data_IF_105506038106
#
_entry.id   IF_105506038106
#
_cell.length_a   1.000
_cell.length_b   1.000
_cell.length_c   1.000
_cell.angle_alpha   90.00
_cell.angle_beta   90.00
_cell.angle_gamma   90.00
#
_symmetry.space_group_name_H-M   'P 1'
#
loop_
_entity.id
_entity.type
_entity.pdbx_description
1 polymer ?
#
# COMPACT_ATOMS: atom_id res chain seq x y z
N UNK A 1 -7.55 -14.37 -18.94
CA UNK A 1 -6.40 -14.46 -17.36
C UNK A 1 -7.62 -14.04 -16.34
N UNK A 2 -7.47 -14.33 -15.17
CA UNK A 2 -7.67 -13.70 -14.08
C UNK A 2 -7.04 -12.13 -13.59
N UNK A 3 -7.85 -11.29 -13.22
CA UNK A 3 -6.97 -10.04 -13.08
C UNK A 3 -7.73 -9.65 -11.77
N UNK A 4 -7.10 -9.66 -11.33
CA UNK A 4 -7.30 -8.97 -9.75
C UNK A 4 -7.92 -7.60 -9.00
N UNK A 5 -9.17 -7.66 -8.94
CA UNK A 5 -10.11 -6.25 -8.80
C UNK A 5 -8.95 -5.10 -7.70
N UNK A 6 -7.90 -5.53 -7.42
CA UNK A 6 -7.26 -5.14 -5.82
C UNK A 6 -6.36 -6.14 -5.93
N UNK A 7 -4.72 -5.26 -5.60
CA UNK A 7 -3.53 -6.02 -4.67
C UNK A 7 -3.22 -5.61 -3.09
N UNK A 8 -3.15 -6.08 -2.42
CA UNK A 8 -2.85 -5.84 -1.16
C UNK A 8 -1.47 -6.19 -0.55
N UNK A 9 -0.71 -5.33 0.51
CA UNK A 9 0.12 -5.46 0.84
C UNK A 9 0.54 -4.64 2.04
N UNK A 10 1.43 -5.71 2.93
CA UNK A 10 1.78 -4.98 4.28
C UNK A 10 3.12 -4.11 3.95
N UNK A 11 2.88 -2.82 4.26
CA UNK A 11 3.46 -1.45 3.34
C UNK A 11 4.72 -1.63 4.60
N UNK A 12 5.30 -2.15 5.80
CA UNK A 12 6.44 -2.01 6.18
C UNK A 12 7.34 -3.27 5.91
N UNK A 13 6.50 -3.97 5.32
CA UNK A 13 7.30 -5.47 5.18
C UNK A 13 7.18 -5.93 3.48
N UNK A 14 7.04 -4.90 2.41
CA UNK A 14 7.45 -4.36 1.10
C UNK A 14 8.58 -3.62 0.71
N UNK A 15 9.77 -3.21 -0.09
CA UNK A 15 10.27 -2.58 -0.42
C UNK A 15 9.58 -1.37 -1.06
N UNK A 16 9.91 -0.22 -1.34
CA UNK A 16 8.89 0.78 -2.44
C UNK A 16 9.52 0.34 -3.58
N UNK A 17 10.17 -0.09 -4.20
CA UNK A 17 10.65 -0.53 -5.74
C UNK A 17 9.72 -1.48 -6.05
N UNK A 18 9.21 -2.42 -4.82
CA UNK A 18 7.97 -3.59 -5.63
C UNK A 18 7.12 -3.11 -5.39
N UNK A 19 6.74 -1.79 -4.43
CA UNK A 19 5.23 -1.35 -4.88
C UNK A 19 5.35 -0.32 -5.60
N UNK A 20 6.04 0.03 -6.67
CA UNK A 20 6.25 0.96 -7.81
C UNK A 20 6.32 0.08 -8.88
N UNK A 21 6.45 -1.43 -9.03
CA UNK A 21 6.58 -2.33 -10.19
C UNK A 21 4.98 -2.92 -9.97
N UNK A 22 4.06 -2.85 -8.68
CA UNK A 22 3.02 -3.39 -9.03
C UNK A 22 1.74 -2.53 -9.60
N UNK A 23 2.11 -0.93 -9.62
CA UNK A 23 1.39 -0.06 -10.73
C UNK A 23 1.19 -0.61 -12.15
N UNK A 24 1.84 -1.54 -12.81
CA UNK A 24 2.55 -1.76 -14.09
C UNK A 24 1.12 -2.88 -14.25
N UNK A 25 0.43 -3.20 -13.07
CA UNK A 25 -0.67 -4.18 -13.63
C UNK A 25 -1.94 -3.67 -13.43
N UNK A 26 -1.90 -1.92 -13.35
CA UNK A 26 -3.56 -1.10 -13.46
C UNK A 26 -4.15 -1.71 -12.72
N UNK A 27 -3.93 -2.39 -11.68
CA UNK A 27 -4.94 -2.45 -10.59
C UNK A 27 -4.50 -1.76 -9.50
N UNK A 28 -5.81 -1.32 -8.43
CA UNK A 28 -5.48 -0.92 -7.50
C UNK A 28 -4.91 -1.62 -6.42
N UNK A 29 -3.44 -0.64 -5.90
CA UNK A 29 -2.75 -1.35 -4.51
C UNK A 29 -3.27 -0.65 -3.37
N UNK A 30 -3.46 -1.62 -2.17
CA UNK A 30 -3.91 -1.26 -1.08
C UNK A 30 -2.91 -1.78 0.04
N UNK A 31 -2.53 -0.55 0.69
CA UNK A 31 -1.55 -0.70 1.92
C UNK A 31 -2.05 -0.98 3.20
N UNK A 32 -1.40 -2.04 3.79
CA UNK A 32 -1.98 -2.09 5.44
C UNK A 32 -0.73 -3.07 6.17
N UNK A 33 -0.67 -2.63 7.89
CA UNK A 33 -1.62 -1.78 8.48
C UNK A 33 -0.69 -0.51 8.83
N UNK A 34 -1.10 0.47 8.87
CA UNK A 34 -0.36 1.74 8.87
C UNK A 34 -0.98 2.19 10.57
N UNK A 35 0.14 1.73 11.34
CA UNK A 35 0.45 2.27 12.98
C UNK A 35 0.39 3.24 13.47
N UNK A 36 1.57 4.11 12.86
CA UNK A 36 1.91 5.37 12.93
C UNK A 36 2.19 6.72 11.82
N UNK A 37 1.96 7.93 11.81
CA UNK A 37 1.98 8.60 11.11
C UNK A 37 3.66 8.59 10.10
N UNK A 38 4.66 8.43 10.65
CA UNK A 38 5.55 8.24 10.41
C UNK A 38 5.27 7.27 9.08
N UNK A 39 5.21 6.26 9.32
CA UNK A 39 4.57 4.94 8.07
C UNK A 39 3.74 5.57 7.35
N UNK A 40 2.94 6.44 7.69
CA UNK A 40 1.80 7.02 6.83
C UNK A 40 2.45 7.89 5.85
N UNK A 41 3.24 9.11 6.17
CA UNK A 41 3.87 9.54 5.26
C UNK A 41 4.67 9.07 4.41
N UNK A 42 5.28 7.53 4.29
CA UNK A 42 6.68 7.15 3.50
C UNK A 42 5.37 6.17 2.43
N UNK A 43 4.46 6.01 2.93
CA UNK A 43 3.34 4.80 1.95
C UNK A 43 2.57 5.34 1.64
N UNK A 44 2.29 6.89 1.92
CA UNK A 44 0.73 7.16 1.01
C UNK A 44 0.80 7.93 -0.32
N UNK A 45 2.30 8.36 -1.13
CA UNK A 45 2.16 8.22 -2.64
C UNK A 45 2.60 6.49 -2.98
N UNK A 46 2.95 5.80 -2.26
CA UNK A 46 3.18 4.15 -2.89
C UNK A 46 2.41 3.21 -3.16
N UNK A 47 1.02 3.81 -2.89
CA UNK A 47 -0.06 2.99 -3.16
C UNK A 47 -0.99 3.94 -2.93
N UNK A 48 -2.25 3.71 -3.69
CA UNK A 48 -3.48 4.02 -4.14
C UNK A 48 -4.71 4.11 -2.61
N UNK A 49 -4.31 3.06 -2.09
CA UNK A 49 -5.03 3.41 -0.47
C UNK A 49 -4.16 2.83 0.65
N UNK A 50 -4.91 3.05 1.76
CA UNK A 50 -4.36 2.96 3.32
C UNK A 50 -5.26 2.21 4.05
N UNK A 51 -4.84 1.12 4.73
CA UNK A 51 -5.78 1.12 5.78
C UNK A 51 -4.63 1.10 7.07
N UNK A 52 -5.70 2.16 7.73
CA UNK A 52 -4.94 2.84 8.79
C UNK A 52 -5.63 2.50 10.32
N UNK A 53 -4.64 2.14 11.44
CA UNK A 53 -5.02 2.12 12.77
C UNK A 53 -5.90 3.40 13.13
N UNK A 54 -6.88 2.91 13.88
CA UNK A 54 -7.50 4.32 14.20
C UNK A 54 -7.00 4.94 15.09
N UNK A 55 -6.10 4.60 15.86
CA UNK A 55 -4.97 5.31 16.87
C UNK A 55 -4.17 6.16 16.31
N UNK A 56 -3.64 5.72 14.79
CA UNK A 56 -2.49 6.60 14.11
C UNK A 56 -2.90 7.66 13.15
N UNK A 57 -3.63 8.17 13.32
CA UNK A 57 -4.55 9.50 12.70
C UNK A 57 -4.88 10.25 13.44
#
# INVERSE_FOLDING_TARGET
ASRPNFISYEVTNVSPSTLKKLQRFEVPVLGWTVREPSVYEKAKDLVDNLIVEASAL
#
